data_IF_852108948481
#
_entry.id   IF_852108948481
#
_cell.length_a   1.000
_cell.length_b   1.000
_cell.length_c   1.000
_cell.angle_alpha   90.00
_cell.angle_beta   90.00
_cell.angle_gamma   90.00
#
_symmetry.space_group_name_H-M   'P 1'
#
loop_
_entity.id
_entity.type
_entity.pdbx_description
1 polymer ?
#
# COMPACT_ATOMS: atom_id res chain seq x y z
N UNK A 1 16.39 -10.01 11.53
CA UNK A 1 14.69 -9.46 11.36
C UNK A 1 15.14 -8.69 10.17
N UNK A 2 14.25 -8.69 9.00
CA UNK A 2 13.82 -8.10 7.94
C UNK A 2 13.35 -6.86 8.37
N UNK A 3 13.56 -5.77 7.28
CA UNK A 3 12.87 -4.86 7.53
C UNK A 3 11.45 -4.70 7.55
N UNK A 4 10.73 -5.64 6.80
CA UNK A 4 9.90 -6.30 6.79
C UNK A 4 9.00 -6.48 7.95
N UNK A 5 9.59 -7.30 8.66
CA UNK A 5 9.78 -8.03 10.18
C UNK A 5 9.46 -6.27 10.94
N UNK A 6 10.44 -5.67 10.92
CA UNK A 6 10.40 -4.40 11.99
C UNK A 6 9.51 -3.40 12.11
N UNK A 7 8.96 -3.03 10.57
CA UNK A 7 7.55 -2.61 10.13
C UNK A 7 6.46 -3.16 10.49
N UNK A 8 6.40 -3.99 10.58
CA UNK A 8 4.99 -4.63 10.96
C UNK A 8 4.84 -5.22 12.28
N UNK A 9 6.21 -5.04 13.11
CA UNK A 9 5.74 -5.13 14.47
C UNK A 9 5.45 -3.49 15.01
N UNK A 10 5.81 -2.42 14.23
CA UNK A 10 5.70 -1.10 14.39
C UNK A 10 4.48 -0.54 14.04
N UNK A 11 3.98 -1.52 12.75
CA UNK A 11 2.80 -1.15 12.51
C UNK A 11 1.69 -1.51 13.66
N UNK A 12 1.80 -2.56 13.41
CA UNK A 12 1.00 -3.35 14.71
C UNK A 12 0.93 -2.92 16.18
N UNK A 13 1.76 -2.46 16.75
CA UNK A 13 2.16 -1.88 17.68
C UNK A 13 1.28 -0.29 17.89
N UNK A 14 1.50 0.15 16.59
CA UNK A 14 0.23 1.35 16.88
C UNK A 14 -1.01 1.24 16.52
N UNK A 15 -1.32 -0.08 15.45
CA UNK A 15 -2.74 -0.29 15.43
C UNK A 15 -3.23 -1.17 16.66
N UNK A 16 -2.74 -1.71 17.49
CA UNK A 16 -3.31 -2.77 18.37
C UNK A 16 -3.75 -3.82 18.21
N UNK A 17 -3.49 -4.41 16.70
CA UNK A 17 -3.90 -5.47 16.18
C UNK A 17 -3.09 -6.00 15.31
N UNK A 18 -2.85 -7.43 15.11
CA UNK A 18 -2.20 -8.17 13.81
C UNK A 18 -2.41 -7.68 12.65
N UNK A 19 -1.64 -7.42 11.49
CA UNK A 19 -1.82 -7.76 10.70
C UNK A 19 -1.93 -9.35 9.85
N UNK A 20 -3.46 -9.58 9.55
CA UNK A 20 -3.12 -10.23 8.29
C UNK A 20 -1.63 -10.98 7.65
N UNK A 21 -1.61 -12.34 7.25
CA UNK A 21 -0.50 -12.77 6.99
C UNK A 21 -0.57 -13.80 6.13
N UNK A 22 -2.32 -14.45 5.65
CA UNK A 22 -2.63 -14.89 4.52
C UNK A 22 -2.77 -14.19 3.82
N UNK A 23 -1.81 -14.21 2.81
CA UNK A 23 -2.58 -14.11 1.44
C UNK A 23 -3.56 -14.15 0.56
N UNK A 24 -4.58 -13.36 -0.10
CA UNK A 24 -5.82 -13.51 -0.75
C UNK A 24 -5.44 -14.04 -1.87
N UNK A 25 -6.25 -15.12 -2.62
CA UNK A 25 -5.75 -16.37 -4.05
C UNK A 25 -5.82 -14.91 -5.19
N UNK A 26 -6.79 -13.87 -5.15
CA UNK A 26 -6.73 -13.29 -5.92
C UNK A 26 -5.53 -11.74 -5.80
N UNK A 27 -5.14 -11.73 -4.92
CA UNK A 27 -4.56 -10.48 -5.03
C UNK A 27 -2.93 -10.62 -5.47
N UNK A 28 -2.11 -9.62 -6.13
CA UNK A 28 -0.92 -9.80 -6.49
C UNK A 28 -0.25 -10.14 -5.55
N UNK A 29 0.93 -10.77 -6.17
CA UNK A 29 2.00 -11.52 -5.30
C UNK A 29 2.51 -10.62 -4.75
N UNK A 30 3.46 -11.14 -3.22
CA UNK A 30 4.07 -10.22 -3.06
C UNK A 30 5.67 -10.26 -3.79
N UNK A 31 6.20 -9.01 -3.85
CA UNK A 31 7.84 -8.67 -4.75
C UNK A 31 6.99 -8.16 -6.55
N UNK A 32 5.60 -7.61 -6.46
CA UNK A 32 4.69 -7.59 -7.97
C UNK A 32 5.82 -6.40 -7.84
N UNK A 33 6.30 -5.79 -8.40
CA UNK A 33 6.44 -4.35 -9.00
C UNK A 33 5.06 -3.59 -9.85
N UNK A 34 5.27 -2.35 -8.75
CA UNK A 34 3.71 -1.99 -9.56
C UNK A 34 3.90 -0.12 -9.74
N UNK A 35 2.89 0.43 -10.72
CA UNK A 35 3.21 1.62 -10.81
C UNK A 35 1.80 2.02 -9.54
N UNK A 36 2.20 3.79 -9.06
CA UNK A 36 1.20 3.83 -7.83
C UNK A 36 0.50 4.98 -9.05
N UNK A 37 -0.64 4.91 -9.49
CA UNK A 37 -1.43 6.05 -10.09
C UNK A 37 -2.53 6.64 -9.70
N UNK A 38 -2.62 8.07 -10.50
CA UNK A 38 -3.25 9.08 -10.05
C UNK A 38 -4.90 8.71 -10.25
N UNK A 39 -6.29 8.93 -9.00
CA UNK A 39 -7.30 8.92 -9.54
C UNK A 39 -7.71 10.22 -10.23
N UNK A 40 -8.18 9.64 -11.72
CA UNK A 40 -8.31 10.83 -12.66
C UNK A 40 -9.78 11.72 -12.19
N UNK A 41 -10.38 11.49 -11.54
CA UNK A 41 -11.36 12.43 -10.66
C UNK A 41 -11.26 13.07 -9.68
N UNK A 42 -10.03 13.40 -9.04
CA UNK A 42 -9.71 14.05 -8.16
C UNK A 42 -7.41 13.65 -8.37
N UNK A 43 -7.47 14.87 -7.45
CA UNK A 43 -5.33 14.51 -7.26
C UNK A 43 -5.21 13.37 -6.44
N UNK A 44 -5.66 12.60 -5.91
CA UNK A 44 -5.44 11.48 -4.77
C UNK A 44 -4.70 11.89 -3.97
N UNK A 45 -4.46 11.25 -3.01
CA UNK A 45 -3.54 11.25 -1.83
C UNK A 45 -1.64 11.53 -2.23
N UNK A 46 -0.83 11.59 -3.50
CA UNK A 46 0.10 11.34 -3.81
C UNK A 46 0.52 12.59 -4.52
N UNK A 47 1.53 13.35 -4.91
CA UNK A 47 1.83 14.70 -5.39
C UNK A 47 2.15 13.93 -7.12
N UNK A 48 2.48 12.81 -6.98
CA UNK A 48 2.48 12.10 -8.60
C UNK A 48 2.59 11.12 -8.65
N UNK A 49 2.59 9.87 -10.19
CA UNK A 49 2.72 8.53 -10.16
C UNK A 49 3.96 8.34 -9.68
N UNK A 50 4.42 7.01 -9.72
CA UNK A 50 5.66 6.85 -8.56
C UNK A 50 5.44 4.73 -9.27
N UNK A 51 6.38 4.01 -9.02
CA UNK A 51 6.88 3.04 -8.63
C UNK A 51 7.37 2.37 -7.32
N UNK A 52 7.02 1.02 -7.18
CA UNK A 52 6.81 0.36 -6.14
C UNK A 52 6.85 -0.87 -6.30
N UNK A 53 7.26 -1.61 -4.80
CA UNK A 53 6.64 -2.88 -4.82
C UNK A 53 5.48 -3.47 -3.80
N UNK A 54 4.74 -4.44 -4.26
CA UNK A 54 4.31 -5.04 -3.07
C UNK A 54 5.15 -5.84 -2.08
N UNK A 55 4.79 -5.53 -0.83
CA UNK A 55 6.04 -5.85 0.12
C UNK A 55 5.40 -6.90 1.28
N UNK A 56 5.87 -7.11 2.06
CA UNK A 56 5.50 -8.74 3.29
C UNK A 56 5.20 -7.68 4.31
N UNK A 57 5.01 -6.21 4.32
CA UNK A 57 4.55 -5.84 6.03
C UNK A 57 3.08 -6.65 6.55
N UNK A 58 2.36 -6.84 5.73
CA UNK A 58 0.94 -7.49 6.07
C UNK A 58 0.28 -7.53 4.69
N UNK A 59 -0.48 -9.22 4.53
CA UNK A 59 -1.39 -9.26 3.39
C UNK A 59 -2.32 -8.88 3.26
N UNK A 60 -2.20 -8.47 1.87
CA UNK A 60 -3.68 -7.32 1.40
C UNK A 60 -4.74 -7.65 1.93
N UNK A 61 -5.83 -6.53 2.64
CA UNK A 61 -6.27 -6.67 3.46
C UNK A 61 -7.82 -5.94 2.59
N UNK A 62 -9.01 -5.92 2.66
CA UNK A 62 -10.22 -5.30 2.18
C UNK A 62 -10.29 -4.30 2.79
N UNK A 63 -10.73 -2.49 2.14
CA UNK A 63 -10.88 -1.35 2.64
C UNK A 63 -12.09 -1.29 2.80
N UNK A 64 -11.91 -0.80 3.85
CA UNK A 64 -12.76 -0.57 5.45
C UNK A 64 -12.84 0.84 4.99
N UNK A 65 -14.14 1.03 3.82
CA UNK A 65 -14.17 2.71 3.73
C UNK A 65 -15.72 3.04 2.44
N UNK A 66 -16.25 3.52 2.81
CA UNK A 66 -17.88 4.06 2.13
C UNK A 66 -17.63 4.27 0.69
N UNK A 67 -16.65 4.22 0.31
CA UNK A 67 -15.98 4.64 -0.92
C UNK A 67 -15.01 3.21 -1.45
N UNK A 68 -14.95 2.36 -0.78
CA UNK A 68 -14.67 1.16 -1.46
C UNK A 68 -15.13 0.41 -2.08
N UNK A 69 -14.89 -0.34 -3.09
CA UNK A 69 -14.93 -0.74 -4.13
C UNK A 69 -15.82 -2.48 -3.78
N UNK A 70 -16.60 -3.31 -3.92
CA UNK A 70 -16.99 -4.17 -3.74
C UNK A 70 -15.93 -5.22 -3.88
N UNK A 71 -14.97 -5.80 -2.52
CA UNK A 71 -14.09 -6.56 -2.58
C UNK A 71 -12.26 -6.45 -3.04
N UNK A 72 -12.36 -5.03 -2.82
CA UNK A 72 -11.45 -4.22 -3.21
C UNK A 72 -10.31 -4.33 -1.95
N UNK A 73 -9.57 -4.57 -2.24
CA UNK A 73 -8.25 -4.67 -1.38
C UNK A 73 -7.18 -3.72 -1.35
N UNK A 74 -6.60 -3.34 0.17
CA UNK A 74 -5.03 -2.24 0.24
C UNK A 74 -3.88 -2.84 0.00
N UNK A 75 -2.71 -2.49 -0.41
CA UNK A 75 -1.78 -3.19 -0.45
C UNK A 75 -0.62 -2.40 0.61
N UNK A 76 0.46 -2.93 1.01
CA UNK A 76 1.79 -2.43 1.42
C UNK A 76 2.47 -2.56 -0.02
N UNK A 77 2.69 -0.73 -0.29
CA UNK A 77 4.14 -0.71 -1.04
C UNK A 77 4.92 0.09 -0.67
N UNK A 78 6.11 -0.49 -0.60
CA UNK A 78 7.28 0.08 -0.60
C UNK A 78 7.86 0.33 -2.09
N UNK A 79 8.02 1.84 -1.61
CA UNK A 79 8.36 2.56 -3.15
C UNK A 79 10.17 2.35 -3.56
N UNK A 80 9.67 2.18 -4.75
CA UNK A 80 11.40 2.50 -5.48
C UNK A 80 11.83 3.66 -5.29
N UNK A 81 11.60 4.85 -5.07
CA UNK A 81 12.28 6.17 -4.38
C UNK A 81 11.28 6.78 -3.06
N UNK A 82 11.67 7.54 -2.73
CA UNK A 82 10.92 8.41 -1.28
C UNK A 82 10.12 9.12 -2.26
N UNK A 83 8.76 9.22 -1.89
CA UNK A 83 7.66 10.24 -2.00
C UNK A 83 6.78 11.07 -1.50
N UNK A 84 6.41 11.90 -1.39
CA UNK A 84 5.66 12.69 -0.71
C UNK A 84 4.22 13.01 -1.48
N UNK A 85 3.21 13.40 -0.65
CA UNK A 85 1.99 13.25 -0.38
C UNK A 85 0.94 14.66 -1.29
N UNK A 86 0.46 14.43 -1.89
CA UNK A 86 -0.46 15.66 -2.21
C UNK A 86 -0.02 17.39 -1.63
N UNK A 87 -0.23 17.36 -0.13
CA UNK A 87 -0.02 18.31 0.35
C UNK A 87 1.75 18.69 0.96
N UNK A 88 2.69 17.49 0.54
CA UNK A 88 3.91 17.68 0.69
C UNK A 88 4.47 17.08 1.65
N UNK A 89 3.35 16.71 2.41
CA UNK A 89 4.53 15.53 3.56
C UNK A 89 5.16 14.48 3.09
N UNK A 90 6.12 13.95 3.94
CA UNK A 90 6.75 12.99 3.38
C UNK A 90 8.63 13.29 3.84
N UNK A 91 9.37 12.47 3.31
CA UNK A 91 9.22 11.60 2.11
C UNK A 91 9.22 10.41 3.39
N UNK A 92 8.04 9.55 2.22
CA UNK A 92 7.62 8.48 2.84
C UNK A 92 8.42 7.47 1.78
N UNK A 93 8.85 6.02 2.50
CA UNK A 93 9.08 4.78 1.91
C UNK A 93 8.13 3.62 2.15
N UNK A 94 7.02 3.66 1.85
CA UNK A 94 5.85 2.89 2.09
C UNK A 94 4.55 3.55 2.43
N UNK A 95 3.76 2.92 1.99
CA UNK A 95 2.61 3.24 2.81
C UNK A 95 1.04 1.67 2.10
N UNK A 96 -0.13 1.56 2.96
CA UNK A 96 -1.11 1.02 2.05
C UNK A 96 -1.57 1.86 1.17
N UNK A 97 -1.97 1.06 -0.31
CA UNK A 97 -1.98 2.10 -1.31
C UNK A 97 -4.17 0.67 -1.48
N UNK A 98 -4.93 1.45 -2.29
CA UNK A 98 -5.88 0.92 -2.54
C UNK A 98 -5.80 0.18 -3.58
N UNK A 99 -6.55 -1.12 -4.23
CA UNK A 99 -6.50 -1.60 -4.94
C UNK A 99 -6.19 -1.08 -6.47
N UNK A 100 -7.81 -0.25 -6.88
CA UNK A 100 -7.75 0.59 -8.02
C UNK A 100 -6.92 1.32 -8.67
N UNK A 101 -5.59 1.28 -7.36
CA UNK A 101 -4.57 2.59 -7.60
C UNK A 101 -2.86 1.82 -8.18
N UNK A 102 -3.40 0.59 -7.25
CA UNK A 102 -2.17 -0.41 -7.99
C UNK A 102 -2.59 -1.08 -9.27
N UNK A 103 -0.77 -1.11 -10.00
CA UNK A 103 -1.40 -1.25 -11.37
C UNK A 103 0.56 -2.08 -11.57
N UNK A 104 0.05 -3.59 -11.69
CA UNK A 104 1.63 -4.03 -12.93
C UNK A 104 2.31 -3.39 -13.58
N UNK A 105 3.25 -3.23 -13.18
CA UNK A 105 4.00 -2.75 -13.81
C UNK A 105 5.97 -3.84 -14.59
#
# INVERSE_FOLDING_TARGET
MSTEDNDRGAVEGIRGSRLPQEWPPSALPAGTRVRVVQDPAWKGPWAREFYGRVDTTGAPEPVVHAQAHPGELQYWVTFDELEYDADGDGPFRKAQIWGRYVQPA
#
